data_IF_087203393573
#
_entry.id   IF_087203393573
#
_cell.length_a   1.000
_cell.length_b   1.000
_cell.length_c   1.000
_cell.angle_alpha   90.00
_cell.angle_beta   90.00
_cell.angle_gamma   90.00
#
_symmetry.space_group_name_H-M   'P 1'
#
loop_
_entity.id
_entity.type
_entity.pdbx_description
1 polymer ?
#
# COMPACT_ATOMS: atom_id res chain seq x y z
N UNK A 1 -17.44 -56.66 -49.80
CA UNK A 1 -18.40 -55.46 -49.35
C UNK A 1 -19.11 -55.27 -48.66
N UNK A 2 -18.73 -55.60 -47.59
CA UNK A 2 -19.60 -55.02 -46.22
C UNK A 2 -19.91 -53.22 -46.10
N UNK A 3 -20.90 -53.02 -46.58
CA UNK A 3 -21.43 -51.64 -46.67
C UNK A 3 -21.61 -51.00 -45.11
N UNK A 4 -20.71 -50.58 -44.70
CA UNK A 4 -21.01 -50.00 -43.55
C UNK A 4 -22.66 -49.44 -42.94
N UNK A 5 -23.34 -49.91 -41.79
CA UNK A 5 -24.37 -49.97 -41.53
C UNK A 5 -24.80 -48.16 -41.39
N UNK A 6 -25.64 -47.60 -42.12
CA UNK A 6 -26.54 -46.62 -42.10
C UNK A 6 -26.52 -46.03 -40.35
N UNK A 7 -26.38 -46.89 -39.22
CA UNK A 7 -26.21 -46.64 -37.81
C UNK A 7 -24.84 -46.16 -37.57
N UNK A 8 -23.37 -46.68 -37.83
CA UNK A 8 -22.65 -46.72 -37.76
C UNK A 8 -22.25 -44.86 -37.99
N UNK A 9 -22.11 -44.98 -39.44
CA UNK A 9 -21.79 -43.43 -39.88
C UNK A 9 -22.94 -42.16 -38.50
N UNK A 10 -23.82 -42.67 -38.24
CA UNK A 10 -24.90 -41.79 -37.06
C UNK A 10 -24.32 -41.62 -35.83
N UNK A 11 -23.38 -42.64 -35.62
CA UNK A 11 -22.96 -42.47 -34.11
C UNK A 11 -21.58 -41.85 -34.57
N UNK A 12 -20.81 -41.97 -35.53
CA UNK A 12 -19.71 -41.12 -35.50
C UNK A 12 -19.74 -39.46 -35.73
N UNK A 13 -20.80 -38.67 -36.64
CA UNK A 13 -21.42 -37.91 -36.76
C UNK A 13 -21.85 -36.86 -35.32
N UNK A 14 -22.87 -37.84 -34.05
CA UNK A 14 -22.80 -37.43 -33.21
C UNK A 14 -21.28 -37.55 -32.09
N UNK A 15 -20.62 -38.05 -32.05
CA UNK A 15 -19.62 -38.50 -31.32
C UNK A 15 -18.66 -36.92 -31.75
N UNK A 16 -17.95 -36.97 -33.05
CA UNK A 16 -17.38 -35.52 -33.28
C UNK A 16 -18.46 -34.59 -33.02
N UNK A 17 -19.43 -34.38 -32.89
CA UNK A 17 -20.53 -33.21 -32.74
C UNK A 17 -20.21 -33.16 -31.13
N UNK A 18 -20.14 -33.91 -30.53
CA UNK A 18 -19.73 -33.87 -28.84
C UNK A 18 -18.61 -33.56 -28.50
N UNK A 19 -17.35 -34.10 -29.57
CA UNK A 19 -15.78 -33.19 -29.27
C UNK A 19 -16.01 -31.62 -29.04
N UNK A 20 -16.45 -31.12 -30.16
CA UNK A 20 -16.74 -30.22 -31.05
C UNK A 20 -17.62 -29.58 -29.52
N UNK A 21 -18.31 -30.02 -29.43
CA UNK A 21 -19.42 -29.18 -27.77
C UNK A 21 -18.30 -28.93 -26.62
N UNK A 22 -17.72 -30.54 -26.49
CA UNK A 22 -16.57 -30.34 -25.14
C UNK A 22 -15.46 -29.03 -25.84
N UNK A 23 -14.71 -29.22 -26.50
CA UNK A 23 -13.72 -28.46 -27.29
C UNK A 23 -14.35 -26.55 -26.84
N UNK A 24 -15.45 -26.74 -27.32
CA UNK A 24 -15.96 -25.19 -26.99
C UNK A 24 -16.51 -24.73 -25.75
N UNK A 25 -16.81 -25.59 -24.39
CA UNK A 25 -16.76 -25.38 -22.92
C UNK A 25 -15.43 -25.29 -22.65
N UNK A 26 -14.11 -26.24 -22.91
CA UNK A 26 -12.70 -26.08 -22.52
C UNK A 26 -12.46 -24.36 -22.98
N UNK A 27 -12.50 -24.27 -23.97
CA UNK A 27 -11.96 -22.75 -24.59
C UNK A 27 -13.06 -21.53 -23.81
N UNK A 28 -14.24 -22.11 -23.45
CA UNK A 28 -14.71 -20.72 -22.89
C UNK A 28 -14.07 -21.19 -21.23
N UNK A 29 -14.22 -22.12 -20.82
CA UNK A 29 -13.42 -22.21 -19.16
C UNK A 29 -12.14 -21.45 -19.25
N UNK A 30 -11.28 -21.33 -20.22
CA UNK A 30 -9.79 -21.25 -20.32
C UNK A 30 -10.00 -19.67 -20.44
N UNK A 31 -10.63 -19.43 -21.15
CA UNK A 31 -11.25 -17.53 -21.63
C UNK A 31 -11.62 -17.09 -20.07
N UNK A 32 -12.46 -17.33 -18.81
CA UNK A 32 -12.93 -17.36 -17.82
C UNK A 32 -11.90 -16.91 -16.78
N UNK A 33 -10.83 -18.44 -16.97
CA UNK A 33 -9.64 -18.10 -15.85
C UNK A 33 -8.76 -17.08 -16.25
N UNK A 34 -8.40 -16.87 -17.46
CA UNK A 34 -7.47 -15.64 -18.34
C UNK A 34 -7.90 -14.60 -17.66
N UNK A 35 -9.31 -13.95 -17.41
CA UNK A 35 -10.03 -13.09 -17.50
C UNK A 35 -10.10 -12.66 -15.73
N UNK A 36 -9.86 -13.86 -14.88
CA UNK A 36 -10.03 -14.23 -13.17
C UNK A 36 -8.30 -14.03 -12.97
N UNK A 37 -7.31 -14.61 -13.84
CA UNK A 37 -6.03 -14.22 -13.38
C UNK A 37 -5.87 -12.79 -13.71
N UNK A 38 -6.23 -11.97 -14.83
CA UNK A 38 -5.47 -10.83 -14.96
C UNK A 38 -6.50 -10.11 -13.92
N UNK A 39 -7.34 -10.02 -13.55
CA UNK A 39 -8.06 -8.89 -11.95
C UNK A 39 -7.80 -9.55 -11.12
N UNK A 40 -6.66 -10.88 -10.64
CA UNK A 40 -5.83 -11.00 -9.49
C UNK A 40 -4.71 -10.38 -9.86
N UNK A 41 -3.96 -10.24 -10.55
CA UNK A 41 -2.79 -9.63 -10.61
C UNK A 41 -2.83 -8.39 -10.63
N UNK A 42 -4.03 -7.64 -11.29
CA UNK A 42 -4.11 -6.46 -11.46
C UNK A 42 -4.42 -5.62 -9.56
N UNK A 43 -5.26 -6.60 -9.16
CA UNK A 43 -5.30 -6.69 -7.47
C UNK A 43 -4.30 -6.52 -6.72
N UNK A 44 -3.17 -7.87 -6.88
CA UNK A 44 -2.02 -8.26 -6.49
C UNK A 44 -0.69 -6.58 -6.60
N UNK A 45 -0.76 -6.04 -8.04
CA UNK A 45 -0.16 -4.76 -8.31
C UNK A 45 -0.29 -3.67 -7.39
N UNK A 46 -1.68 -3.62 -6.98
CA UNK A 46 -2.53 -2.44 -6.14
C UNK A 46 -2.05 -2.85 -4.68
N UNK A 47 -1.83 -4.07 -4.24
CA UNK A 47 -1.69 -4.54 -2.92
C UNK A 47 0.12 -4.44 -2.78
N UNK A 48 1.05 -4.47 -3.73
CA UNK A 48 2.09 -4.41 -4.07
C UNK A 48 2.65 -2.63 -3.85
N UNK A 49 1.76 -1.65 -4.40
CA UNK A 49 1.98 -0.55 -4.88
C UNK A 49 1.35 0.02 -3.11
N UNK A 50 0.40 -0.32 -2.54
CA UNK A 50 0.30 0.16 -0.96
C UNK A 50 1.37 -0.59 -0.30
N UNK A 51 1.92 -1.72 -0.64
CA UNK A 51 2.51 -2.19 -0.03
C UNK A 51 4.21 -0.98 0.70
N UNK A 52 4.56 -0.64 -1.31
CA UNK A 52 5.74 -0.03 -1.30
C UNK A 52 5.62 1.31 -0.05
N UNK A 53 3.93 2.19 -0.67
CA UNK A 53 3.49 3.47 0.35
C UNK A 53 4.08 3.26 1.63
N UNK A 54 3.08 2.05 2.78
CA UNK A 54 3.48 1.87 3.75
C UNK A 54 4.41 1.99 3.83
N UNK A 55 5.33 1.25 3.57
CA UNK A 55 7.00 1.34 4.00
C UNK A 55 7.43 2.31 4.01
N UNK A 56 7.43 3.23 3.29
CA UNK A 56 7.88 4.54 2.81
C UNK A 56 7.36 5.63 3.98
N UNK A 57 5.99 5.32 4.74
CA UNK A 57 5.49 5.64 5.77
C UNK A 57 6.18 5.18 6.68
N UNK A 58 6.30 3.99 7.27
CA UNK A 58 7.39 3.89 8.44
C UNK A 58 8.67 4.23 8.27
N UNK A 59 9.02 4.53 7.21
CA UNK A 59 10.52 4.96 7.25
C UNK A 59 10.35 6.51 7.67
N UNK A 60 9.38 7.10 7.22
CA UNK A 60 9.21 8.75 7.39
C UNK A 60 8.75 8.84 8.73
N UNK A 61 8.05 7.98 9.61
CA UNK A 61 7.63 8.59 10.89
C UNK A 61 8.81 8.18 12.01
N UNK A 62 9.24 7.07 11.44
CA UNK A 62 10.21 6.32 11.98
C UNK A 62 11.19 7.44 12.45
N UNK A 63 11.94 8.35 11.39
CA UNK A 63 12.45 9.57 11.41
C UNK A 63 12.23 10.56 11.72
N UNK A 64 11.03 11.21 11.75
CA UNK A 64 10.42 12.26 12.50
C UNK A 64 9.89 12.44 13.82
N UNK A 65 9.77 10.89 14.38
CA UNK A 65 9.66 10.73 15.65
C UNK A 65 10.57 10.42 16.62
N UNK A 66 12.09 9.56 15.81
CA UNK A 66 13.30 10.13 16.26
C UNK A 66 14.04 11.78 16.43
N UNK A 67 13.48 12.23 15.15
CA UNK A 67 13.68 13.77 15.41
C UNK A 67 13.06 14.68 16.30
N UNK A 68 11.72 14.24 16.82
CA UNK A 68 11.61 14.52 17.89
C UNK A 68 11.96 14.31 19.15
N UNK A 69 12.55 12.83 19.55
CA UNK A 69 13.01 12.58 20.53
C UNK A 69 13.79 13.08 20.93
N UNK A 70 14.84 13.34 19.56
CA UNK A 70 16.51 14.06 19.76
C UNK A 70 16.23 15.39 20.40
N UNK A 71 14.75 16.01 19.52
CA UNK A 71 14.72 17.56 19.99
C UNK A 71 13.85 17.30 21.76
N UNK A 72 13.64 16.61 22.33
CA UNK A 72 12.95 16.52 23.81
C UNK A 72 14.86 16.17 24.53
N UNK A 73 15.36 15.59 24.15
CA UNK A 73 16.66 15.28 24.70
C UNK A 73 17.94 16.89 24.42
N UNK A 74 17.75 17.13 23.61
CA UNK A 74 18.52 18.56 23.35
C UNK A 74 17.93 19.63 24.22
N UNK A 75 16.44 19.80 24.28
CA UNK A 75 15.69 20.97 25.13
C UNK A 75 16.05 20.72 26.32
N UNK A 76 15.54 19.20 27.02
CA UNK A 76 16.26 19.04 28.08
C UNK A 76 17.48 18.99 28.59
N UNK A 77 18.34 19.19 27.83
CA UNK A 77 20.21 19.02 27.84
C UNK A 77 20.68 20.60 28.05
N UNK A 78 19.59 21.58 27.18
CA UNK A 78 20.12 22.73 27.19
C UNK A 78 19.53 23.44 28.19
N UNK A 79 18.54 23.02 29.58
CA UNK A 79 18.22 23.28 30.39
C UNK A 79 18.39 23.26 32.16
N UNK A 80 19.18 24.32 32.54
CA UNK A 80 20.36 24.07 33.05
C UNK A 80 19.72 25.06 34.65
N UNK A 81 20.25 24.66 35.54
CA UNK A 81 20.27 25.73 36.78
C UNK A 81 19.89 27.38 36.81
N UNK A 82 21.10 27.46 36.23
CA UNK A 82 21.21 29.13 35.53
C UNK A 82 19.61 29.50 35.13
N UNK A 83 19.18 28.54 34.06
CA UNK A 83 17.76 28.97 33.15
C UNK A 83 16.89 29.28 34.45
N UNK A 84 16.90 28.22 35.27
CA UNK A 84 15.63 27.83 36.03
C UNK A 84 15.75 29.27 37.12
N UNK A 85 16.83 29.45 37.00
CA UNK A 85 16.80 31.08 38.09
C UNK A 85 16.35 31.98 37.84
N UNK A 86 16.50 31.67 36.57
CA UNK A 86 16.55 33.28 35.49
C UNK A 86 14.51 32.83 35.13
N UNK A 87 14.07 31.92 35.41
CA UNK A 87 12.75 32.04 35.26
C UNK A 87 11.76 31.85 36.51
N UNK A 88 12.72 31.69 37.92
CA UNK A 88 11.81 32.06 38.96
C UNK A 88 12.14 33.49 39.26
N UNK A 89 12.73 34.39 39.08
CA UNK A 89 12.80 36.04 38.94
C UNK A 89 11.82 36.47 38.40
N UNK A 90 10.85 35.57 37.58
CA UNK A 90 9.92 36.58 37.07
C UNK A 90 8.64 36.69 37.80
N UNK A 91 8.23 37.65 38.46
CA UNK A 91 7.13 38.03 39.32
C UNK A 91 6.04 38.09 38.74
N UNK A 92 5.88 38.85 37.75
CA UNK A 92 4.54 38.98 36.91
C UNK A 92 4.44 37.92 35.78
N UNK A 93 4.31 36.82 35.71
CA UNK A 93 3.75 36.12 34.53
C UNK A 93 2.99 36.65 33.92
N UNK A 94 2.63 36.47 32.37
CA UNK A 94 1.15 36.65 31.22
C UNK A 94 0.73 35.47 31.34
N UNK A 95 -0.47 35.14 30.87
CA UNK A 95 -1.20 34.18 31.25
C UNK A 95 -0.46 33.08 30.01
N UNK A 96 0.30 33.45 28.98
CA UNK A 96 0.78 32.51 27.98
C UNK A 96 1.59 31.50 29.04
N UNK A 97 2.15 32.49 29.97
CA UNK A 97 3.61 31.92 30.44
C UNK A 97 2.82 30.91 31.57
N UNK A 98 1.98 31.00 32.35
CA UNK A 98 0.96 30.54 33.00
C UNK A 98 0.44 29.43 32.74
N UNK A 99 0.25 29.43 31.42
CA UNK A 99 -0.59 28.11 30.55
C UNK A 99 0.50 27.31 30.52
N UNK A 100 1.72 27.56 29.75
CA UNK A 100 3.12 27.12 29.37
C UNK A 100 3.37 25.87 30.45
N UNK A 101 3.35 26.93 31.75
CA UNK A 101 3.91 26.26 33.25
C UNK A 101 3.12 25.51 33.73
N UNK A 102 1.78 25.38 33.67
CA UNK A 102 0.96 24.91 34.08
C UNK A 102 1.08 22.82 32.93
N UNK A 103 1.43 23.41 32.29
CA UNK A 103 1.23 22.34 30.89
C UNK A 103 2.46 21.38 31.10
N UNK A 104 3.24 21.98 31.34
CA UNK A 104 4.56 21.83 32.06
C UNK A 104 4.50 20.76 33.22
N UNK A 105 3.74 21.19 33.95
CA UNK A 105 3.59 20.96 35.55
C UNK A 105 2.67 19.14 35.19
N UNK A 106 1.90 19.54 34.25
CA UNK A 106 0.92 18.68 34.12
C UNK A 106 1.65 17.48 33.22
N UNK A 107 2.79 17.69 32.46
CA UNK A 107 3.96 16.47 31.72
C UNK A 107 4.32 15.85 32.78
N UNK A 108 4.58 16.65 34.12
CA UNK A 108 5.66 15.90 34.60
C UNK A 108 4.53 15.38 35.89
N UNK A 109 3.16 15.39 36.15
CA UNK A 109 2.58 14.69 36.42
C UNK A 109 2.47 15.13 38.06
N UNK A 110 2.41 16.64 38.09
CA UNK A 110 1.89 17.22 39.17
C UNK A 110 0.86 17.91 39.53
N UNK A 111 0.33 16.98 40.84
CA UNK A 111 -1.47 17.86 40.92
C UNK A 111 -1.46 18.82 41.37
N UNK A 112 -0.92 20.05 41.89
CA UNK A 112 -1.25 21.21 41.84
C UNK A 112 -0.02 21.84 40.68
N UNK A 113 -0.81 22.80 40.00
CA UNK A 113 0.05 23.67 38.75
C UNK A 113 -0.08 24.94 39.23
N UNK A 114 -0.52 25.48 40.23
CA UNK A 114 0.39 26.71 40.27
C UNK A 114 1.07 27.31 40.06
N UNK A 115 1.72 28.81 40.00
CA UNK A 115 2.77 29.37 39.65
C UNK A 115 3.52 29.24 40.57
N UNK A 116 2.87 29.35 41.90
CA UNK A 116 3.93 29.05 43.06
C UNK A 116 4.52 27.77 43.28
N UNK A 117 3.84 26.86 42.91
CA UNK A 117 4.46 25.42 42.99
C UNK A 117 5.16 24.78 41.54
N UNK A 118 5.16 25.49 40.56
CA UNK A 118 6.03 25.40 39.45
C UNK A 118 7.23 26.48 40.04
N UNK A 119 7.51 27.68 40.77
CA UNK A 119 8.71 27.79 41.02
C UNK A 119 9.28 27.24 41.83
N UNK A 120 8.45 26.74 42.55
CA UNK A 120 9.27 25.43 43.90
C UNK A 120 9.57 24.22 43.27
N UNK A 121 9.31 24.37 42.67
CA UNK A 121 9.70 22.44 41.62
C UNK A 121 10.81 23.20 40.66
N UNK A 122 11.17 24.94 40.04
CA UNK A 122 12.03 24.95 39.87
C UNK A 122 12.97 25.56 40.57
N UNK A 123 12.89 25.75 41.46
CA UNK A 123 13.96 25.69 43.07
C UNK A 123 14.64 24.41 43.13
N UNK A 124 14.42 23.28 42.54
CA UNK A 124 14.68 22.01 43.43
C UNK A 124 15.41 21.71 42.14
N UNK A 125 16.15 21.81 41.23
CA UNK A 125 17.29 21.63 39.97
C UNK A 125 17.28 20.16 39.88
N UNK A 126 17.71 19.58 40.72
CA UNK A 126 18.25 18.34 40.65
C UNK A 126 17.14 17.69 40.85
N UNK A 127 16.13 17.50 41.68
CA UNK A 127 15.00 16.42 41.83
C UNK A 127 13.91 16.73 40.24
N UNK A 128 13.83 18.01 39.54
CA UNK A 128 13.32 18.48 38.28
C UNK A 128 14.06 17.81 37.50
N UNK A 129 15.29 18.02 37.32
CA UNK A 129 16.00 17.48 36.02
C UNK A 129 15.98 15.56 36.01
N UNK A 130 16.14 15.51 37.28
CA UNK A 130 15.78 13.77 37.34
C UNK A 130 14.29 13.10 36.63
N UNK A 131 13.11 14.19 36.83
CA UNK A 131 12.09 13.72 36.75
C UNK A 131 11.90 14.35 35.26
N UNK A 132 12.17 15.19 34.68
CA UNK A 132 12.52 15.62 33.46
C UNK A 132 12.80 14.59 32.25
N UNK A 133 14.04 13.97 33.05
CA UNK A 133 14.68 12.73 31.99
C UNK A 133 14.05 11.46 32.36
N UNK A 134 13.14 11.27 33.02
CA UNK A 134 12.30 9.95 33.67
C UNK A 134 11.30 10.19 33.03
N UNK A 135 10.59 10.82 31.88
CA UNK A 135 9.24 10.98 31.58
C UNK A 135 9.50 10.07 29.90
N UNK A 136 8.81 9.61 29.95
CA UNK A 136 8.27 9.00 28.72
C UNK A 136 7.44 9.55 27.96
N UNK A 137 7.74 10.65 26.72
CA UNK A 137 6.61 11.02 25.83
C UNK A 137 5.18 9.69 25.38
N UNK A 138 6.09 9.03 25.29
CA UNK A 138 4.93 7.96 24.58
C UNK A 138 4.16 7.52 25.41
N UNK A 139 3.82 7.62 26.99
CA UNK A 139 2.92 7.18 27.84
C UNK A 139 2.04 8.43 28.34
N UNK A 140 2.30 9.46 27.84
CA UNK A 140 1.35 10.43 27.85
C UNK A 140 -0.18 9.79 28.14
N UNK A 141 -1.15 10.38 28.77
CA UNK A 141 -2.11 10.24 28.61
C UNK A 141 -3.41 11.11 27.78
N UNK A 142 -4.66 10.59 26.96
CA UNK A 142 -5.10 10.80 26.42
C UNK A 142 -5.61 12.53 26.36
N UNK A 143 -5.77 12.56 28.34
CA UNK A 143 -6.24 13.38 28.82
C UNK A 143 -5.33 14.81 28.79
N UNK A 144 -4.18 14.00 29.15
CA UNK A 144 -2.70 15.07 29.04
C UNK A 144 -2.72 15.62 27.40
N UNK A 145 -2.54 14.82 26.45
CA UNK A 145 -2.53 14.86 24.97
C UNK A 145 -3.41 15.83 24.46
N UNK A 146 -4.60 16.10 25.33
CA UNK A 146 -5.78 17.34 24.57
C UNK A 146 -6.04 18.43 25.03
N UNK A 147 -5.20 18.12 26.37
CA UNK A 147 -4.85 19.53 27.58
C UNK A 147 -3.23 20.14 26.84
N UNK A 148 -2.18 19.22 26.14
CA UNK A 148 -1.17 20.23 25.23
C UNK A 148 -1.17 19.99 23.72
N UNK A 149 -2.41 19.52 23.31
CA UNK A 149 -2.47 19.75 21.73
C UNK A 149 -2.55 21.05 21.52
N UNK A 150 -3.35 22.25 22.36
CA UNK A 150 -3.38 23.57 21.63
C UNK A 150 -2.20 24.48 22.14
N UNK A 151 -0.85 24.18 22.88
CA UNK A 151 0.62 24.60 23.02
C UNK A 151 1.61 24.07 21.55
N UNK A 152 0.98 22.69 21.87
CA UNK A 152 1.69 22.39 20.01
C UNK A 152 1.61 23.32 18.47
N UNK A 153 0.00 23.14 18.30
CA UNK A 153 -0.63 23.99 17.39
C UNK A 153 -0.43 25.41 17.40
N UNK A 154 -0.29 26.17 18.63
CA UNK A 154 0.13 27.47 18.50
C UNK A 154 1.46 27.86 19.02
N UNK A 155 2.39 26.89 18.56
CA UNK A 155 3.77 26.71 18.96
C UNK A 155 4.64 28.31 18.67
N UNK A 156 4.58 28.88 17.32
CA UNK A 156 4.77 30.01 16.57
C UNK A 156 4.42 31.06 17.86
N UNK A 157 3.16 31.45 17.62
CA UNK A 157 2.33 32.41 19.00
C UNK A 157 2.90 32.14 20.26
N UNK A 158 3.10 31.41 20.95
CA UNK A 158 3.75 30.77 22.33
C UNK A 158 4.75 31.41 22.44
N UNK A 159 5.96 30.84 20.85
CA UNK A 159 7.02 31.41 20.97
C UNK A 159 7.63 32.67 21.20
N UNK A 160 6.38 33.17 19.86
CA UNK A 160 6.32 34.75 19.93
C UNK A 160 6.26 35.41 21.16
N UNK A 161 5.44 35.54 22.02
CA UNK A 161 4.89 35.86 23.08
C UNK A 161 5.62 35.55 24.36
N UNK A 162 6.81 34.77 24.60
CA UNK A 162 7.21 33.87 25.80
C UNK A 162 8.86 34.68 25.06
N UNK A 163 9.32 35.12 23.99
CA UNK A 163 10.22 35.78 24.08
C UNK A 163 11.17 36.61 24.31
N UNK A 164 10.16 37.71 24.87
CA UNK A 164 9.95 38.88 26.41
C UNK A 164 10.33 37.98 27.61
N UNK A 165 10.48 37.24 27.58
CA UNK A 165 10.86 36.60 29.34
C UNK A 165 12.62 36.44 29.49
N UNK A 166 12.81 34.73 29.46
CA UNK A 166 14.23 34.81 29.36
C UNK A 166 14.79 33.22 28.20
N UNK A 167 15.46 32.97 27.53
CA UNK A 167 15.44 31.61 26.57
C UNK A 167 14.61 30.87 27.36
N UNK A 168 15.02 30.67 28.87
CA UNK A 168 14.22 29.14 29.57
C UNK A 168 13.22 28.92 29.10
N UNK A 169 12.56 29.50 29.18
CA UNK A 169 10.66 29.69 29.18
C UNK A 169 10.44 29.55 28.09
N UNK A 170 11.26 29.62 26.64
CA UNK A 170 11.10 28.98 25.49
C UNK A 170 11.44 27.57 25.19
N UNK A 171 12.37 27.05 26.04
CA UNK A 171 13.04 25.79 25.76
C UNK A 171 11.77 25.02 26.61
N UNK A 172 11.02 25.27 27.86
CA UNK A 172 10.56 24.67 28.41
C UNK A 172 9.30 24.49 27.07
N UNK A 173 8.94 25.24 26.24
CA UNK A 173 7.73 25.47 25.64
C UNK A 173 7.75 24.71 24.26
N UNK A 174 9.72 24.53 23.99
CA UNK A 174 9.78 23.48 23.19
C UNK A 174 9.69 22.12 23.29
N UNK A 175 10.17 21.79 24.58
CA UNK A 175 10.27 20.43 25.20
C UNK A 175 8.54 19.89 25.07
N UNK A 176 7.87 20.62 25.89
CA UNK A 176 6.58 20.18 25.60
C UNK A 176 6.02 19.63 24.09
N UNK A 177 6.27 20.86 23.36
CA UNK A 177 6.03 20.73 21.72
C UNK A 177 6.85 19.05 21.18
N UNK A 178 8.20 19.14 21.09
CA UNK A 178 8.54 17.43 21.18
C UNK A 178 8.09 16.57 21.94
N UNK A 179 7.62 16.67 23.08
CA UNK A 179 6.65 15.71 23.44
C UNK A 179 5.55 15.32 23.11
N UNK A 180 4.66 16.24 22.65
CA UNK A 180 3.29 16.04 21.85
C UNK A 180 3.58 15.44 20.82
N UNK A 181 4.35 16.23 19.63
CA UNK A 181 5.12 15.48 18.64
C UNK A 181 5.51 14.12 18.76
N UNK A 182 6.65 13.75 19.36
CA UNK A 182 6.42 12.63 19.70
C UNK A 182 5.40 11.20 20.04
N UNK A 183 4.71 12.01 20.54
CA UNK A 183 3.89 10.54 21.25
C UNK A 183 2.75 10.65 19.61
N UNK A 184 2.33 12.02 19.05
CA UNK A 184 1.50 11.68 18.08
C UNK A 184 2.40 10.99 16.83
N UNK A 185 3.51 11.03 16.63
CA UNK A 185 4.55 10.62 15.86
C UNK A 185 4.64 8.90 16.25
N UNK A 186 4.83 8.43 17.10
CA UNK A 186 5.37 7.49 17.45
C UNK A 186 3.65 6.11 17.58
N UNK A 187 2.40 6.88 17.88
CA UNK A 187 1.32 6.33 17.81
C UNK A 187 0.84 6.28 16.44
N UNK A 188 0.80 7.24 15.22
CA UNK A 188 0.56 7.32 14.15
C UNK A 188 1.58 6.24 13.36
N UNK A 189 3.04 5.79 13.72
CA UNK A 189 4.03 4.99 13.66
C UNK A 189 3.59 3.45 13.87
N UNK A 190 3.50 3.34 15.12
CA UNK A 190 2.22 2.00 15.68
C UNK A 190 1.24 1.91 15.02
N UNK A 191 0.66 2.18 14.07
CA UNK A 191 -0.92 2.03 13.50
C UNK A 191 -0.41 2.13 11.97
N UNK A 192 0.34 2.22 11.66
CA UNK A 192 1.00 1.73 10.04
C UNK A 192 1.56 0.60 10.19
N UNK A 193 2.83 0.33 11.03
CA UNK A 193 3.50 -1.08 11.82
C UNK A 193 2.63 -1.98 11.65
N UNK A 194 0.67 -1.85 12.50
CA UNK A 194 -0.05 -3.05 12.40
C UNK A 194 -0.64 -3.15 10.99
N UNK A 195 -0.84 -2.30 10.44
CA UNK A 195 -1.39 -2.56 9.07
C UNK A 195 -0.55 -3.17 7.89
N UNK A 196 0.76 -2.86 8.03
CA UNK A 196 1.76 -3.92 7.36
C UNK A 196 1.87 -5.58 6.85
N UNK A 197 1.65 -5.85 7.92
CA UNK A 197 1.71 -7.70 7.94
C UNK A 197 0.13 -7.98 7.39
N UNK A 198 -0.54 -7.19 7.33
CA UNK A 198 -1.59 -7.48 6.83
C UNK A 198 -2.03 -7.31 5.53
N UNK A 199 -1.27 -6.28 5.11
CA UNK A 199 -0.85 -6.34 3.48
C UNK A 199 0.11 -7.49 2.84
N UNK A 200 1.05 -8.08 4.03
CA UNK A 200 1.66 -9.20 3.86
C UNK A 200 0.65 -10.05 3.23
N UNK A 201 0.25 -10.49 4.25
CA UNK A 201 -0.74 -11.78 4.27
C UNK A 201 -1.29 -11.53 2.69
N UNK A 202 -2.39 -10.63 2.66
CA UNK A 202 -2.58 -10.45 1.25
C UNK A 202 -2.24 -10.61 0.25
N UNK A 203 -0.71 -9.83 0.20
CA UNK A 203 -0.20 -10.43 -0.89
C UNK A 203 0.31 -11.79 -1.25
N UNK A 204 0.44 -12.62 -0.48
CA UNK A 204 1.02 -13.92 -0.04
C UNK A 204 -0.58 -14.54 -0.77
N UNK A 205 -1.46 -14.47 -0.21
CA UNK A 205 -2.87 -15.22 -0.91
C UNK A 205 -3.19 -14.84 -2.04
N UNK A 206 -3.17 -13.47 -2.51
CA UNK A 206 -2.86 -13.23 -4.03
C UNK A 206 -1.81 -13.98 -4.61
N UNK A 207 -0.90 -14.27 -4.70
CA UNK A 207 0.55 -14.96 -4.76
C UNK A 207 0.07 -16.41 -4.82
N UNK A 208 -0.42 -16.87 -3.84
CA UNK A 208 -1.10 -18.19 -4.07
C UNK A 208 -2.53 -18.46 -5.02
N UNK A 209 -3.41 -17.61 -4.73
CA UNK A 209 -4.29 -17.96 -5.89
C UNK A 209 -3.86 -17.79 -7.50
N UNK A 210 -3.35 -16.60 -7.53
CA UNK A 210 -2.45 -16.79 -9.52
C UNK A 210 -1.73 -17.76 -9.66
N UNK A 211 -0.74 -18.70 -8.70
CA UNK A 211 -0.51 -19.88 -9.18
C UNK A 211 -1.52 -20.83 -9.20
N UNK A 212 -2.62 -21.38 -8.52
CA UNK A 212 -3.60 -22.13 -8.03
C UNK A 212 -4.75 -21.99 -9.68
N UNK A 213 -5.00 -20.38 -10.04
CA UNK A 213 -5.55 -19.68 -11.18
C UNK A 213 -4.44 -20.64 -12.33
N UNK A 214 -3.10 -20.02 -12.67
CA UNK A 214 -2.21 -20.59 -13.61
C UNK A 214 -2.45 -22.44 -13.52
N UNK A 215 -2.67 -22.63 -12.53
CA UNK A 215 -2.69 -24.75 -12.65
C UNK A 215 -3.43 -24.51 -13.53
N UNK A 216 -4.60 -24.34 -13.03
CA UNK A 216 -6.44 -24.63 -13.87
C UNK A 216 -6.20 -24.74 -15.01
N UNK A 217 -5.83 -23.18 -15.43
CA UNK A 217 -5.41 -22.91 -16.99
C UNK A 217 -5.12 -23.98 -18.00
N UNK A 218 -3.42 -24.81 -16.91
CA UNK A 218 -2.41 -25.47 -17.49
C UNK A 218 -3.44 -26.68 -17.62
N UNK A 219 -4.23 -27.20 -16.62
CA UNK A 219 -5.08 -28.63 -17.07
C UNK A 219 -6.07 -28.47 -18.07
N UNK A 220 -6.72 -27.15 -18.13
CA UNK A 220 -7.60 -26.92 -19.60
C UNK A 220 -6.68 -26.66 -20.67
N UNK A 221 -5.94 -26.53 -20.31
CA UNK A 221 -4.68 -26.14 -21.86
C UNK A 221 -4.81 -27.73 -22.37
N UNK A 222 -4.25 -28.37 -21.75
CA UNK A 222 -3.74 -29.78 -21.99
C UNK A 222 -5.12 -30.43 -22.63
N UNK A 223 -6.32 -30.45 -21.63
CA UNK A 223 -7.46 -31.21 -22.27
C UNK A 223 -8.10 -30.32 -24.02
N UNK A 224 -7.97 -29.49 -24.52
CA UNK A 224 -8.09 -28.45 -25.31
C UNK A 224 -7.14 -29.25 -25.93
N UNK A 225 -6.25 -29.48 -26.02
CA UNK A 225 -5.27 -30.45 -26.64
C UNK A 225 -5.60 -31.82 -27.02
N UNK A 226 -6.07 -32.13 -25.84
CA UNK A 226 -6.04 -33.76 -26.20
C UNK A 226 -7.14 -33.73 -27.29
N UNK A 227 -8.42 -33.01 -26.73
CA UNK A 227 -9.68 -33.25 -27.70
C UNK A 227 -9.19 -32.51 -29.41
N UNK A 228 -8.73 -31.80 -29.53
CA UNK A 228 -8.47 -31.03 -30.29
C UNK A 228 -7.61 -32.60 -30.89
N UNK A 229 -6.45 -33.39 -30.56
CA UNK A 229 -5.85 -34.34 -31.27
C UNK A 229 -6.97 -35.68 -31.83
N UNK A 230 -8.17 -35.38 -30.85
CA UNK A 230 -9.29 -36.36 -31.14
C UNK A 230 -9.88 -36.34 -31.95
N UNK A 231 -10.65 -34.94 -31.69
CA UNK A 231 -11.02 -34.20 -33.44
C UNK A 231 -10.43 -34.75 -34.79
N UNK A 232 -8.77 -34.24 -34.96
CA UNK A 232 -8.20 -34.62 -36.10
C UNK A 232 -7.98 -35.64 -36.40
N UNK A 233 -7.79 -37.00 -35.39
CA UNK A 233 -7.40 -38.43 -35.84
C UNK A 233 -8.96 -38.97 -36.30
N UNK A 234 -9.82 -38.19 -35.70
CA UNK A 234 -11.74 -38.49 -36.11
C UNK A 234 -11.69 -37.93 -37.88
N UNK A 235 -11.34 -37.56 -38.07
CA UNK A 235 -11.70 -36.32 -39.48
C UNK A 235 -10.54 -37.20 -40.76
N UNK A 236 -9.60 -37.34 -39.54
CA UNK A 236 -8.84 -38.19 -40.72
C UNK A 236 -9.10 -39.65 -41.14
N UNK A 237 -9.86 -40.29 -40.36
CA UNK A 237 -10.69 -41.76 -40.50
C UNK A 237 -11.77 -41.49 -41.84
N UNK A 238 -12.52 -40.28 -42.07
CA UNK A 238 -13.10 -40.10 -43.04
C UNK A 238 -13.20 -39.90 -44.34
N UNK A 239 -11.35 -39.55 -44.37
CA UNK A 239 -10.89 -39.48 -45.58
C UNK A 239 -10.48 -40.71 -46.22
N UNK A 240 -10.11 -41.62 -45.47
CA UNK A 240 -9.86 -42.82 -45.83
C UNK A 240 -10.86 -43.84 -46.74
N UNK A 241 -11.92 -43.51 -45.76
CA UNK A 241 -13.85 -43.89 -46.54
C UNK A 241 -13.69 -43.43 -47.96
N UNK A 242 -14.01 -42.35 -48.43
CA UNK A 242 -14.03 -41.79 -49.57
C UNK A 242 -13.05 -41.67 -50.93
N UNK A 243 -11.63 -42.60 -50.22
CA UNK A 243 -10.26 -42.59 -51.44
C UNK A 243 -10.44 -43.89 -51.86
N UNK A 244 -11.41 -44.60 -52.02
CA UNK A 244 -11.19 -45.94 -53.07
C UNK A 244 -11.41 -45.84 -54.38
N UNK A 245 -11.86 -44.96 -54.85
CA UNK A 245 -12.28 -45.12 -56.45
C UNK A 245 -11.52 -44.30 -57.05
N UNK A 246 -10.58 -43.60 -56.89
CA UNK A 246 -9.55 -43.35 -57.87
C UNK A 246 -8.42 -43.94 -57.92
N UNK A 247 -7.99 -45.23 -58.63
CA UNK A 247 -6.63 -45.62 -59.48
C UNK A 247 -7.22 -44.30 -60.59
N UNK A 248 -5.79 -44.13 -61.26
CA UNK A 248 -5.24 -43.80 -62.77
C UNK A 248 -5.39 -42.21 -63.23
N UNK A 249 -4.31 -42.05 -62.89
CA UNK A 249 -3.47 -41.45 -63.59
C UNK A 249 -2.16 -40.59 -62.73
N UNK A 250 -0.85 -41.83 -63.35
CA UNK A 250 0.00 -40.93 -64.10
C UNK A 250 0.91 -40.15 -63.82
N UNK A 251 1.85 -40.54 -63.34
CA UNK A 251 3.88 -40.27 -63.92
C UNK A 251 3.85 -38.66 -64.64
N UNK A 252 4.20 -37.38 -63.69
CA UNK A 252 5.39 -37.04 -64.39
C UNK A 252 6.30 -36.58 -63.32
N UNK A 253 7.24 -37.24 -63.48
CA UNK A 253 8.64 -36.63 -62.93
C UNK A 253 9.27 -35.31 -63.75
N UNK A 254 9.79 -34.19 -62.34
CA UNK A 254 11.08 -33.20 -63.02
C UNK A 254 11.39 -33.28 -61.50
N UNK A 255 12.45 -32.97 -61.87
CA UNK A 255 13.66 -32.88 -61.12
C UNK A 255 14.18 -30.82 -60.96
N UNK A 256 14.23 -30.83 -59.77
CA UNK A 256 15.59 -29.90 -59.68
C UNK A 256 16.07 -29.22 -58.60
N UNK A 257 16.72 -29.88 -57.39
CA UNK A 257 18.23 -29.44 -57.23
C UNK A 257 17.89 -28.32 -56.15
N UNK A 258 18.14 -28.69 -55.06
CA UNK A 258 19.06 -27.36 -54.08
C UNK A 258 19.04 -25.93 -53.93
N UNK A 259 18.89 -25.47 -52.78
CA UNK A 259 19.72 -24.69 -52.54
C UNK A 259 19.17 -24.43 -50.61
N UNK A 260 20.34 -24.69 -49.93
CA UNK A 260 20.58 -24.65 -48.53
C UNK A 260 20.75 -22.67 -48.16
N UNK A 261 19.86 -22.20 -47.53
CA UNK A 261 20.39 -21.14 -46.98
C UNK A 261 20.56 -20.88 -45.88
N UNK A 262 21.05 -20.72 -44.74
CA UNK A 262 21.45 -20.48 -43.17
C UNK A 262 20.93 -19.04 -43.45
N UNK A 263 19.82 -18.52 -42.64
CA UNK A 263 19.60 -17.57 -41.92
C UNK A 263 20.22 -17.10 -40.84
N UNK A 264 21.35 -16.99 -40.47
CA UNK A 264 21.55 -15.99 -39.54
C UNK A 264 21.49 -15.01 -38.99
N UNK A 265 21.05 -15.21 -37.94
CA UNK A 265 19.96 -13.78 -37.15
C UNK A 265 21.00 -13.22 -36.83
N UNK A 266 22.25 -11.75 -36.57
CA UNK A 266 22.70 -11.38 -36.01
C UNK A 266 22.63 -10.79 -34.77
N UNK A 267 22.52 -11.54 -33.40
CA UNK A 267 23.21 -10.04 -32.40
C UNK A 267 23.11 -8.39 -32.57
N UNK A 268 22.08 -7.71 -32.56
CA UNK A 268 22.50 -6.27 -31.83
C UNK A 268 22.67 -6.53 -30.34
N UNK A 269 24.04 -6.12 -30.10
CA UNK A 269 24.76 -5.67 -28.79
C UNK A 269 24.48 -3.61 -29.27
N UNK A 270 22.95 -3.47 -28.29
CA UNK A 270 23.14 -1.41 -28.07
C UNK A 270 23.65 -1.57 -26.84
N UNK A 271 25.08 -0.80 -26.79
CA UNK A 271 25.34 -0.48 -25.61
C UNK A 271 25.18 1.20 -25.67
N UNK A 272 24.08 1.58 -25.55
CA UNK A 272 23.63 2.68 -25.13
C UNK A 272 24.31 3.38 -24.11
N UNK A 273 25.93 4.17 -24.09
CA UNK A 273 26.28 5.02 -23.00
C UNK A 273 25.93 6.51 -23.06
N UNK A 274 25.02 6.81 -21.52
CA UNK A 274 24.28 8.01 -22.05
C UNK A 274 25.28 8.44 -20.46
N UNK A 275 26.38 9.86 -21.24
CA UNK A 275 26.47 10.86 -20.82
C UNK A 275 26.43 10.93 -18.82
N UNK A 276 27.65 11.10 -18.51
CA UNK A 276 27.73 11.90 -16.92
C UNK A 276 27.49 13.39 -17.61
N UNK A 277 26.63 13.51 -16.14
CA UNK A 277 26.75 15.21 -16.65
C UNK A 277 26.82 15.45 -14.97
N UNK A 278 28.17 16.38 -15.27
CA UNK A 278 28.34 17.04 -13.90
C UNK A 278 27.44 18.20 -13.99
N UNK A 279 26.90 18.57 -12.50
CA UNK A 279 26.17 19.65 -12.50
C UNK A 279 26.84 19.90 -10.91
N UNK A 280 27.72 21.52 -11.72
CA UNK A 280 28.04 22.27 -10.51
C UNK A 280 27.31 23.10 -9.60
N UNK A 281 27.13 22.50 -8.61
CA UNK A 281 26.26 23.01 -7.30
C UNK A 281 26.87 24.00 -6.72
N UNK A 282 26.46 25.52 -6.27
CA UNK A 282 26.83 26.73 -6.14
C UNK A 282 26.67 26.51 -4.26
N UNK A 283 27.16 26.51 -3.37
CA UNK A 283 27.23 26.22 -1.60
C UNK A 283 26.53 27.97 -1.83
N UNK A 284 25.47 27.40 -0.89
CA UNK A 284 24.60 28.43 -0.10
C UNK A 284 23.75 27.95 0.58
N UNK A 285 23.29 27.83 1.64
CA UNK A 285 21.99 26.69 2.35
C UNK A 285 20.87 27.84 3.08
N UNK A 286 19.64 27.77 1.89
CA UNK A 286 18.50 28.18 2.12
C UNK A 286 17.54 26.92 1.86
N UNK A 287 16.99 26.66 3.55
CA UNK A 287 15.94 25.80 3.59
C UNK A 287 14.61 25.76 2.95
N UNK A 288 14.23 25.69 1.52
CA UNK A 288 12.83 25.12 1.53
C UNK A 288 11.96 23.73 1.92
N UNK A 289 11.09 24.76 2.73
CA UNK A 289 10.30 24.01 3.67
C UNK A 289 9.22 22.89 2.42
N UNK A 290 9.53 21.88 2.50
CA UNK A 290 8.31 21.08 1.07
C UNK A 290 7.13 21.62 1.59
N UNK A 291 6.49 22.01 0.69
CA UNK A 291 4.88 22.77 0.42
C UNK A 291 4.28 20.50 -0.07
N UNK A 292 3.87 20.14 0.86
CA UNK A 292 3.03 18.67 0.22
C UNK A 292 2.54 18.57 -0.76
N UNK A 293 2.14 17.91 -1.90
CA UNK A 293 1.19 18.05 -2.85
C UNK A 293 0.23 17.98 -2.46
N UNK A 294 -0.93 18.40 -2.71
CA UNK A 294 -2.48 18.61 -2.72
C UNK A 294 -3.25 17.49 -3.74
N UNK A 295 -3.17 16.29 -3.18
CA UNK A 295 -4.02 15.37 -3.98
C UNK A 295 -5.37 15.73 -3.41
N UNK A 296 -6.21 16.31 -3.52
CA UNK A 296 -7.37 15.90 -3.87
C UNK A 296 -7.85 15.15 -4.80
N UNK A 297 -8.12 14.00 -4.13
CA UNK A 297 -8.65 12.79 -5.06
C UNK A 297 -9.99 13.28 -5.17
N UNK A 298 -10.79 13.86 -6.54
CA UNK A 298 -11.96 14.05 -6.58
C UNK A 298 -12.76 12.19 -6.72
N UNK A 299 -13.64 12.23 -5.81
CA UNK A 299 -14.42 10.69 -5.35
C UNK A 299 -15.58 10.48 -6.57
N UNK A 300 -15.95 11.05 -7.12
CA UNK A 300 -16.36 10.88 -8.41
C UNK A 300 -15.67 10.06 -9.88
N UNK A 301 -14.78 10.05 -10.13
CA UNK A 301 -14.43 9.17 -11.20
C UNK A 301 -13.83 7.76 -10.60
N UNK A 302 -14.55 7.44 -10.10
CA UNK A 302 -14.30 6.12 -9.33
C UNK A 302 -15.48 4.87 -9.83
N UNK A 303 -16.46 5.62 -10.68
CA UNK A 303 -18.20 5.24 -10.79
C UNK A 303 -18.28 5.68 -12.33
N UNK A 304 -17.35 5.22 -13.66
CA UNK A 304 -18.37 4.82 -14.68
C UNK A 304 -19.13 3.89 -14.89
N UNK A 305 -20.23 3.95 -15.07
CA UNK A 305 -21.46 3.17 -15.72
C UNK A 305 -21.20 1.16 -15.47
N UNK A 306 -22.64 1.28 -14.60
CA UNK A 306 -23.36 0.18 -14.54
C UNK A 306 -24.08 0.01 -15.71
N UNK A 307 -24.66 -0.99 -16.91
CA UNK A 307 -25.87 -0.63 -17.55
C UNK A 307 -27.22 -1.39 -16.31
N UNK A 308 -28.05 -0.36 -16.46
CA UNK A 308 -29.10 -0.83 -15.71
C UNK A 308 -30.21 -1.89 -16.44
N UNK A 309 -30.28 -3.24 -15.77
CA UNK A 309 -31.47 -4.02 -16.53
C UNK A 309 -32.19 -4.39 -14.86
N UNK A 310 -33.09 -3.98 -14.86
CA UNK A 310 -34.76 -4.66 -13.75
C UNK A 310 -34.11 -6.16 -14.10
N UNK A 311 -34.35 -7.00 -13.47
CA UNK A 311 -34.85 -8.34 -13.62
C UNK A 311 -35.56 -8.50 -11.90
N UNK A 312 -36.45 -8.94 -12.14
CA UNK A 312 -37.76 -9.70 -11.25
C UNK A 312 -37.56 -10.21 -10.27
N UNK A 313 -37.48 -9.77 -8.84
CA UNK A 313 -37.56 -11.09 -7.50
C UNK A 313 -38.37 -12.40 -8.07
N UNK A 314 -37.87 -13.43 -8.36
CA UNK A 314 -38.32 -14.64 -8.02
C UNK A 314 -37.21 -15.25 -8.80
N UNK A 315 -36.13 -15.32 -7.95
CA UNK A 315 -34.91 -16.92 -7.77
C UNK A 315 -34.09 -16.63 -7.14
N UNK A 316 -34.49 -16.93 -5.77
CA UNK A 316 -33.68 -17.09 -4.69
C UNK A 316 -33.37 -18.64 -4.45
N UNK A 317 -32.67 -19.23 -5.09
CA UNK A 317 -31.73 -20.31 -4.49
C UNK A 317 -30.16 -20.44 -4.78
N UNK A 318 -29.67 -20.23 -3.82
CA UNK A 318 -28.09 -21.37 -3.84
C UNK A 318 -27.19 -20.72 -4.18
N UNK A 319 -26.22 -19.74 -3.79
CA UNK A 319 -25.04 -20.61 -4.01
C UNK A 319 -23.90 -19.53 -3.42
N UNK A 320 -23.83 -19.94 -2.22
CA UNK A 320 -22.40 -19.19 -1.08
C UNK A 320 -22.79 -17.86 -1.05
N UNK A 321 -22.62 -17.60 0.26
CA UNK A 321 -21.95 -16.79 1.42
C UNK A 321 -20.42 -16.35 1.46
N UNK A 322 -19.56 -15.10 0.85
CA UNK A 322 -18.50 -15.03 1.54
C UNK A 322 -18.69 -13.33 1.69
N UNK A 323 -19.02 -12.91 3.09
CA UNK A 323 -18.29 -11.85 3.39
C UNK A 323 -18.40 -10.36 2.54
N UNK A 324 -19.43 -9.81 2.70
CA UNK A 324 -19.33 -8.64 2.10
C UNK A 324 -20.49 -7.52 3.19
N UNK A 325 -19.53 -7.35 4.23
CA UNK A 325 -20.03 -7.17 5.49
C UNK A 325 -19.26 -6.98 6.38
N UNK A 326 -18.17 -5.56 6.23
CA UNK A 326 -17.85 -4.99 7.75
C UNK A 326 -18.01 -3.68 7.49
N UNK A 327 -19.26 -3.45 8.14
CA UNK A 327 -19.51 -2.28 8.26
C UNK A 327 -18.26 -0.99 8.27
N UNK A 328 -17.99 0.21 7.34
CA UNK A 328 -17.48 1.38 7.42
C UNK A 328 -18.05 1.88 8.86
N UNK A 329 -16.99 1.41 9.88
CA UNK A 329 -16.96 2.32 11.29
C UNK A 329 -16.70 3.63 11.29
N UNK A 330 -18.02 4.27 11.38
CA UNK A 330 -17.31 6.47 11.55
C UNK A 330 -16.18 6.01 12.60
N UNK A 331 -15.15 6.59 11.58
CA UNK A 331 -13.82 7.04 12.26
C UNK A 331 -14.11 8.21 13.01
N UNK A 332 -13.81 8.07 14.35
CA UNK A 332 -14.01 9.09 15.33
C UNK A 332 -13.02 10.44 14.94
N UNK A 333 -13.63 11.41 15.24
CA UNK A 333 -12.98 12.78 14.96
C UNK A 333 -11.20 12.64 15.14
N UNK A 334 -10.38 12.34 14.16
CA UNK A 334 -9.11 12.69 14.16
C UNK A 334 -8.31 13.04 13.23
N UNK A 335 -8.34 14.68 13.27
CA UNK A 335 -7.36 15.67 12.81
C UNK A 335 -7.44 15.75 11.20
N UNK A 336 -8.22 16.84 10.74
CA UNK A 336 -8.22 17.83 9.29
C UNK A 336 -6.43 17.02 8.87
N UNK A 337 -7.05 16.97 7.24
CA UNK A 337 -5.68 17.10 6.48
C UNK A 337 -6.04 18.04 6.18
N UNK A 338 -5.21 19.01 5.94
CA UNK A 338 -4.54 20.40 5.31
C UNK A 338 -4.46 20.54 3.96
#
# INVERSE_FOLDING_TARGET
METASPLEENLEINAIHLLKKELHNCETFSSRFRKKLKNTKERLDKVNSNLHLTKQQIDIFTQESNRALEGIKDTNWQFTKEICKEIIKIKKPNSTLLDVSQKFMLVLDQKDRSWNTFKAVMKNFTPLKSLMSSIQAQYLTDEQMNELIDVWKNQQSIQYKLKKYCKGVSILAEWINYSVEYKLKKETLLAIEQKYPELIKKKTHLTNKISEINSQILIIEEKIAEVKLSLESAEILKIDEDCTDYSNFSNKSLNRSEERSVVTTPLHQGTASGGIMKMNVPLTPKFPRQFFPNFELNSEELYLEAPAKKVQEEDIKMLFYDDASENLGCCRMRFFCF
#
